data_IF_557022246129
#
_entry.id   IF_557022246129
#
_cell.length_a   1.000
_cell.length_b   1.000
_cell.length_c   1.000
_cell.angle_alpha   90.00
_cell.angle_beta   90.00
_cell.angle_gamma   90.00
#
_symmetry.space_group_name_H-M   'P 1'
#
loop_
_entity.id
_entity.type
_entity.pdbx_description
1 polymer ?
#
# COMPACT_ATOMS: atom_id res chain seq x y z
N UNK A 1 54.74 2.63 7.56
CA UNK A 1 53.65 3.58 8.35
C UNK A 1 53.06 4.22 7.20
N UNK A 2 51.92 3.52 6.30
CA UNK A 2 50.95 4.03 5.52
C UNK A 2 49.38 2.85 5.59
N UNK A 3 49.11 2.83 6.67
CA UNK A 3 48.07 1.92 6.14
C UNK A 3 46.94 2.21 7.73
N UNK A 4 46.23 3.20 7.84
CA UNK A 4 45.43 4.17 8.34
C UNK A 4 44.21 4.98 7.64
N UNK A 5 44.14 4.85 6.37
CA UNK A 5 43.29 6.15 5.50
C UNK A 5 42.13 5.25 4.48
N UNK A 6 41.79 3.74 4.85
CA UNK A 6 41.06 3.34 3.97
C UNK A 6 39.17 2.81 4.52
N UNK A 7 39.38 3.16 6.10
CA UNK A 7 37.91 2.89 6.93
C UNK A 7 37.15 4.26 6.71
N UNK A 8 37.09 4.66 5.55
CA UNK A 8 36.45 5.85 5.51
C UNK A 8 35.13 5.65 5.15
N UNK A 9 34.21 5.45 5.82
CA UNK A 9 32.61 5.93 5.78
C UNK A 9 31.67 5.08 5.01
N UNK A 10 31.37 3.97 4.38
CA UNK A 10 30.48 3.52 3.54
C UNK A 10 29.05 3.32 5.19
N UNK A 11 29.43 3.49 5.69
CA UNK A 11 28.40 3.22 6.87
C UNK A 11 27.37 4.37 7.35
N UNK A 12 28.14 5.53 6.94
CA UNK A 12 27.15 7.58 7.22
C UNK A 12 26.23 7.39 6.14
N UNK A 13 26.27 7.21 4.98
CA UNK A 13 25.12 7.00 3.89
C UNK A 13 23.73 6.37 4.47
N UNK A 14 23.86 5.41 5.11
CA UNK A 14 22.44 4.73 5.72
C UNK A 14 22.62 5.20 7.17
N UNK A 15 22.88 6.04 7.52
CA UNK A 15 22.66 6.95 8.94
C UNK A 15 21.51 7.36 9.17
N UNK A 16 20.59 7.51 8.46
CA UNK A 16 18.83 8.16 8.98
C UNK A 16 18.67 7.21 9.81
N UNK A 17 18.52 7.74 10.86
CA UNK A 17 17.46 7.48 11.67
C UNK A 17 16.62 6.02 11.36
N UNK A 18 16.50 5.18 11.83
CA UNK A 18 15.33 3.81 11.77
C UNK A 18 14.03 4.30 11.56
N UNK A 19 13.78 5.48 12.55
CA UNK A 19 12.38 6.20 12.39
C UNK A 19 12.15 7.14 11.26
N UNK A 20 13.27 8.21 10.73
CA UNK A 20 13.08 8.43 9.23
C UNK A 20 12.62 7.37 8.57
N UNK A 21 13.44 6.22 8.10
CA UNK A 21 12.65 5.37 7.09
C UNK A 21 11.22 4.96 7.53
N UNK A 22 11.16 4.82 8.62
CA UNK A 22 9.54 4.39 8.64
C UNK A 22 8.77 5.13 8.64
N UNK A 23 8.72 7.00 9.08
CA UNK A 23 8.03 7.77 8.45
C UNK A 23 8.05 7.69 6.88
N UNK A 24 9.25 7.85 5.96
CA UNK A 24 9.04 7.26 5.02
C UNK A 24 8.33 6.59 3.83
N UNK A 25 8.83 5.28 4.64
CA UNK A 25 7.59 4.17 3.99
C UNK A 25 6.32 3.56 4.48
N UNK A 26 6.30 4.41 5.69
CA UNK A 26 4.71 4.57 6.29
C UNK A 26 3.71 5.91 5.21
N UNK A 27 4.66 6.78 4.62
CA UNK A 27 3.86 7.96 4.07
C UNK A 27 3.77 7.47 2.60
N UNK A 28 5.05 6.89 2.01
CA UNK A 28 4.70 6.06 0.64
C UNK A 28 3.69 4.88 0.46
N UNK A 29 3.65 4.33 1.75
CA UNK A 29 2.51 2.88 2.01
C UNK A 29 1.00 4.25 2.08
N UNK A 30 0.58 5.09 2.98
CA UNK A 30 -0.20 6.08 2.62
C UNK A 30 -0.52 6.31 1.00
N UNK A 31 0.05 6.63 0.46
CA UNK A 31 -0.27 7.05 -1.28
C UNK A 31 -0.26 6.05 -1.81
N UNK A 32 0.37 4.75 -1.83
CA UNK A 32 0.20 3.96 -2.78
C UNK A 32 -1.23 2.70 -2.31
N UNK A 33 -1.80 3.05 -1.40
CA UNK A 33 -2.73 1.81 -0.43
C UNK A 33 -4.16 2.37 -1.33
N UNK A 34 -4.49 3.48 -1.53
CA UNK A 34 -5.73 3.88 -2.52
C UNK A 34 -5.64 3.48 -3.90
N UNK A 35 -4.44 3.70 -4.73
CA UNK A 35 -4.01 3.55 -5.66
C UNK A 35 -3.90 1.68 -5.82
N UNK A 36 -3.78 0.90 -5.52
CA UNK A 36 -3.65 -0.11 -5.22
C UNK A 36 -5.05 -1.24 -5.07
N UNK A 37 -5.92 -0.25 -3.77
CA UNK A 37 -7.19 -0.88 -3.58
C UNK A 37 -7.98 -0.34 -4.92
N UNK A 38 -8.12 0.72 -5.78
CA UNK A 38 -8.58 1.08 -7.03
C UNK A 38 -8.27 0.11 -8.02
N UNK A 39 -6.89 -0.16 -7.95
CA UNK A 39 -6.35 -1.52 -9.56
C UNK A 39 -7.14 -2.76 -8.75
N UNK A 40 -7.26 -3.59 -7.23
CA UNK A 40 -8.26 -4.11 -7.24
C UNK A 40 -9.69 -4.05 -7.43
N UNK A 41 -10.19 -3.18 -7.08
CA UNK A 41 -11.69 -2.82 -7.45
C UNK A 41 -11.76 -2.67 -8.99
N UNK A 42 -10.77 -2.39 -9.75
CA UNK A 42 -10.87 -2.57 -11.39
C UNK A 42 -11.14 -3.56 -11.68
N UNK A 43 -9.67 -4.67 -11.43
CA UNK A 43 -9.88 -6.00 -11.63
C UNK A 43 -10.91 -6.84 -11.40
N UNK A 44 -11.39 -6.74 -9.97
CA UNK A 44 -13.04 -7.32 -9.39
C UNK A 44 -13.97 -6.87 -10.47
N UNK A 45 -14.45 -5.63 -11.05
CA UNK A 45 -15.45 -5.29 -11.71
C UNK A 45 -15.13 -5.91 -12.75
N UNK A 46 -13.70 -6.01 -13.72
CA UNK A 46 -13.66 -6.90 -15.00
C UNK A 46 -14.45 -8.27 -14.83
N UNK A 47 -14.06 -8.57 -13.22
CA UNK A 47 -14.16 -10.59 -13.44
C UNK A 47 -15.45 -10.93 -12.96
N UNK A 48 -16.20 -9.42 -12.06
CA UNK A 48 -17.69 -9.59 -12.02
C UNK A 48 -18.69 -9.19 -13.79
N UNK A 49 -18.08 -8.08 -14.31
CA UNK A 49 -18.50 -7.92 -15.72
C UNK A 49 -18.42 -9.47 -16.79
N UNK A 50 -17.81 -10.59 -16.39
CA UNK A 50 -17.85 -12.14 -17.04
C UNK A 50 -18.64 -13.23 -16.77
N UNK A 51 -19.53 -12.61 -15.40
CA UNK A 51 -20.47 -12.99 -14.95
C UNK A 51 -22.07 -12.80 -14.95
N UNK A 52 -22.24 -11.25 -15.07
CA UNK A 52 -23.68 -10.49 -14.97
C UNK A 52 -23.67 -9.86 -16.05
N UNK A 53 -25.01 -9.47 -16.43
CA UNK A 53 -24.93 -8.05 -17.86
C UNK A 53 -24.25 -7.33 -17.74
N UNK A 54 -24.23 -6.46 -17.99
CA UNK A 54 -22.98 -4.64 -18.03
C UNK A 54 -24.41 -3.87 -17.44
N UNK A 55 -25.63 -3.75 -17.84
CA UNK A 55 -26.84 -3.23 -16.85
C UNK A 55 -26.74 -3.25 -16.03
N UNK A 56 -27.16 -4.59 -15.04
CA UNK A 56 -27.11 -5.18 -14.01
C UNK A 56 -25.74 -4.42 -13.01
N UNK A 57 -24.38 -4.61 -13.48
CA UNK A 57 -22.98 -4.08 -13.23
C UNK A 57 -23.21 -2.55 -13.14
N UNK A 58 -23.72 -2.05 -13.94
CA UNK A 58 -23.84 -0.17 -13.93
C UNK A 58 -24.29 0.16 -13.03
N UNK A 59 -25.58 -0.70 -12.96
CA UNK A 59 -26.62 -0.32 -11.52
C UNK A 59 -26.18 -0.19 -10.74
N UNK A 60 -25.45 -1.52 -10.14
CA UNK A 60 -25.16 -2.02 -9.13
C UNK A 60 -23.59 -1.09 -8.12
N UNK A 61 -23.14 -1.07 -9.26
CA UNK A 61 -21.92 0.24 -9.29
C UNK A 61 -22.51 1.60 -8.61
N UNK A 62 -23.81 2.50 -9.40
CA UNK A 62 -24.12 3.60 -8.92
C UNK A 62 -24.97 3.67 -7.25
N UNK A 63 -25.63 2.18 -7.23
CA UNK A 63 -26.05 2.21 -6.14
C UNK A 63 -25.12 2.37 -4.95
N UNK A 64 -24.03 1.65 -5.15
CA UNK A 64 -23.27 1.36 -4.01
C UNK A 64 -22.54 2.63 -3.69
N UNK A 65 -22.11 4.05 -4.62
CA UNK A 65 -21.40 4.88 -4.31
C UNK A 65 -22.54 5.80 -3.95
N UNK A 66 -24.07 5.39 -4.26
CA UNK A 66 -25.37 6.61 -3.50
C UNK A 66 -25.28 6.15 -2.25
N UNK A 67 -25.15 5.07 -2.11
CA UNK A 67 -25.26 4.62 -0.31
C UNK A 67 -24.02 4.97 0.60
N UNK A 68 -22.95 5.11 -0.23
CA UNK A 68 -21.87 5.70 0.38
C UNK A 68 -21.38 7.52 0.06
N UNK A 69 -22.75 7.77 0.21
CA UNK A 69 -22.74 9.31 0.03
C UNK A 69 -21.66 10.15 -0.14
N UNK A 70 -20.45 9.51 -1.21
CA UNK A 70 -19.88 10.35 -2.00
C UNK A 70 -20.09 11.36 -2.72
N UNK A 71 -19.22 12.40 -3.02
CA UNK A 71 -19.59 12.96 -3.91
C UNK A 71 -19.14 12.77 -5.47
N UNK A 72 -19.87 12.25 -6.47
CA UNK A 72 -19.86 12.28 -7.76
C UNK A 72 -19.19 13.35 -8.72
N UNK A 73 -18.59 14.11 -8.00
CA UNK A 73 -17.98 15.21 -9.15
C UNK A 73 -16.38 15.33 -8.30
N UNK A 74 -16.13 14.30 -7.65
CA UNK A 74 -14.72 14.18 -7.24
C UNK A 74 -13.60 13.96 -8.48
N UNK A 75 -12.38 15.44 -7.93
CA UNK A 75 -11.76 15.80 -8.64
C UNK A 75 -10.64 14.29 -8.87
N UNK A 76 -10.27 14.16 -10.30
CA UNK A 76 -8.91 12.90 -10.26
C UNK A 76 -7.69 13.02 -9.77
N UNK A 77 -7.44 14.42 -8.81
CA UNK A 77 -6.18 14.37 -7.84
C UNK A 77 -6.99 14.36 -6.83
N UNK A 78 -8.01 14.37 -6.03
CA UNK A 78 -8.50 13.90 -4.50
C UNK A 78 -8.88 12.85 -4.98
N UNK A 79 -9.64 11.99 -5.89
CA UNK A 79 -9.72 10.18 -5.95
C UNK A 79 -8.33 9.82 -5.56
N UNK A 80 -7.29 10.04 -6.56
CA UNK A 80 -6.00 9.60 -6.66
C UNK A 80 -5.21 9.49 -5.35
N UNK A 81 -5.29 10.44 -4.39
CA UNK A 81 -4.77 10.19 -2.86
C UNK A 81 -5.80 9.90 -1.78
N UNK A 82 -7.26 10.34 -1.88
CA UNK A 82 -7.75 10.07 -0.57
C UNK A 82 -8.71 8.85 -0.89
N UNK A 83 -9.01 8.65 -2.23
CA UNK A 83 -10.07 7.93 -2.02
C UNK A 83 -9.85 6.32 -2.44
N UNK A 84 -10.16 5.29 -2.03
CA UNK A 84 -9.23 3.91 -2.49
C UNK A 84 -10.56 3.15 -3.28
N UNK A 85 -11.76 4.03 -3.53
CA UNK A 85 -12.13 3.30 -4.69
C UNK A 85 -12.85 5.01 -5.12
N UNK A 86 -12.92 4.17 -6.59
CA UNK A 86 -13.33 5.15 -8.11
C UNK A 86 -14.64 5.66 -8.09
N UNK A 87 -14.29 6.60 -8.88
CA UNK A 87 -16.31 7.00 -8.69
C UNK A 87 -16.49 6.26 -10.22
N UNK A 88 -18.29 5.95 -10.19
CA UNK A 88 -18.50 4.96 -10.93
C UNK A 88 -18.15 5.43 -12.46
N UNK A 89 -17.72 6.58 -13.31
CA UNK A 89 -17.91 6.54 -14.10
C UNK A 89 -16.42 6.18 -14.49
N UNK A 90 -15.31 6.55 -13.87
CA UNK A 90 -13.73 5.53 -14.13
C UNK A 90 -13.57 4.63 -14.16
N UNK A 91 -14.56 3.65 -13.29
CA UNK A 91 -15.09 2.00 -13.12
C UNK A 91 -15.60 1.81 -14.48
N UNK A 92 -16.29 2.48 -14.85
CA UNK A 92 -17.35 2.26 -15.73
C UNK A 92 -16.36 2.53 -17.55
N UNK A 93 -15.35 3.59 -16.86
CA UNK A 93 -14.86 3.61 -18.28
C UNK A 93 -13.53 2.28 -18.22
N UNK A 94 -13.36 1.78 -17.27
CA UNK A 94 -12.39 0.97 -16.63
C UNK A 94 -12.41 -0.44 -17.36
N UNK A 95 -13.83 -0.60 -17.29
CA UNK A 95 -14.96 -1.84 -17.78
C UNK A 95 -14.79 -2.04 -19.69
N UNK A 96 -14.18 -0.94 -20.04
CA UNK A 96 -14.77 -0.69 -21.47
C UNK A 96 -13.06 -0.80 -22.25
N UNK A 97 -12.20 -0.84 -21.48
CA UNK A 97 -10.36 -1.01 -21.83
C UNK A 97 -9.94 -2.89 -21.46
N UNK A 98 -9.87 -3.19 -23.04
CA UNK A 98 -9.92 -4.31 -23.24
C UNK A 98 -7.94 -4.38 -22.36
N UNK A 99 -7.74 -5.68 -21.41
CA UNK A 99 -6.56 -6.11 -20.58
C UNK A 99 -6.79 -6.97 -19.86
N UNK A 100 -5.46 -7.95 -19.75
CA UNK A 100 -5.39 -8.45 -18.56
C UNK A 100 -5.78 -8.13 -17.34
N UNK A 101 -6.26 -8.64 -16.53
CA UNK A 101 -6.72 -7.98 -15.28
C UNK A 101 -6.05 -8.98 -13.56
N UNK A 102 -5.27 -8.96 -13.04
CA UNK A 102 -4.78 -9.90 -12.33
C UNK A 102 -5.29 -9.17 -10.82
N UNK A 103 -6.67 -9.18 -10.41
CA UNK A 103 -7.36 -9.72 -8.93
C UNK A 103 -6.12 -9.87 -8.18
N UNK A 104 -5.81 -10.91 -8.15
CA UNK A 104 -4.44 -11.99 -7.12
C UNK A 104 -3.59 -10.95 -6.72
N UNK A 105 -2.99 -10.04 -7.49
CA UNK A 105 -1.38 -9.51 -7.92
C UNK A 105 -1.95 -8.36 -7.31
N UNK A 106 -3.27 -7.39 -7.20
CA UNK A 106 -3.48 -6.51 -6.49
C UNK A 106 -3.78 -6.64 -5.37
N UNK A 107 -4.57 -7.63 -4.86
CA UNK A 107 -5.18 -8.30 -3.77
C UNK A 107 -3.75 -8.66 -2.61
N UNK A 108 -3.26 -9.03 -2.92
CA UNK A 108 -1.37 -9.30 -2.83
C UNK A 108 -0.56 -8.35 -2.39
N UNK A 109 -0.90 -7.42 -3.37
CA UNK A 109 0.38 -6.76 -3.37
C UNK A 109 -0.34 -5.70 -2.18
N UNK A 110 -1.21 -5.08 -1.90
CA UNK A 110 -2.22 -4.32 -1.08
C UNK A 110 -2.09 -5.32 0.36
N UNK A 111 -2.04 -6.65 0.65
CA UNK A 111 -2.11 -7.38 1.78
C UNK A 111 -0.31 -7.39 1.96
N UNK A 112 0.43 -7.58 1.17
CA UNK A 112 1.95 -6.89 1.67
C UNK A 112 2.30 -5.98 2.54
N UNK A 113 1.44 -4.87 1.33
CA UNK A 113 1.53 -3.46 2.23
C UNK A 113 1.41 -3.45 3.75
N UNK A 114 0.05 -3.68 3.83
CA UNK A 114 -0.49 -3.71 5.45
C UNK A 114 0.18 -4.34 5.99
N UNK A 115 0.76 -5.77 5.92
CA UNK A 115 1.55 -5.97 6.82
C UNK A 115 3.39 -5.75 6.92
N UNK A 116 3.41 -5.43 5.79
CA UNK A 116 4.84 -4.56 6.13
C UNK A 116 4.53 -3.14 7.14
N UNK A 117 3.41 -2.65 7.00
CA UNK A 117 2.55 -1.64 7.75
C UNK A 117 2.80 -2.07 9.27
N UNK A 118 2.14 -2.98 9.41
CA UNK A 118 1.71 -3.17 10.68
C UNK A 118 2.86 -4.12 11.38
N UNK A 119 3.85 -4.58 11.10
CA UNK A 119 5.19 -5.31 11.48
C UNK A 119 6.27 -4.11 11.86
N UNK A 120 6.21 -3.24 10.59
CA UNK A 120 7.70 -2.34 10.20
C UNK A 120 7.31 -1.68 11.74
N UNK A 121 6.53 -0.98 12.37
CA UNK A 121 6.42 -0.05 13.34
C UNK A 121 7.13 -0.67 14.40
N UNK A 122 6.23 -1.73 15.01
CA UNK A 122 6.88 -2.22 15.82
C UNK A 122 8.00 -2.96 16.10
N UNK A 123 8.62 -3.32 14.83
CA UNK A 123 10.06 -3.71 14.54
C UNK A 123 10.67 -2.49 14.90
N UNK A 124 10.72 -1.44 14.02
CA UNK A 124 11.64 -0.68 14.09
C UNK A 124 11.83 0.02 15.42
N UNK A 125 10.46 0.26 16.38
CA UNK A 125 10.52 0.37 17.72
C UNK A 125 11.52 -0.91 18.79
N UNK A 126 10.79 -2.06 18.39
CA UNK A 126 11.88 -2.96 19.31
C UNK A 126 13.54 -2.97 19.14
N UNK A 127 13.63 -2.49 17.53
CA UNK A 127 15.24 -2.27 17.37
C UNK A 127 15.81 -1.05 18.04
N UNK A 128 15.24 0.23 17.59
CA UNK A 128 15.58 1.10 18.42
C UNK A 128 15.21 1.28 19.99
N UNK A 129 14.78 0.59 20.29
CA UNK A 129 14.58 0.63 22.53
C UNK A 129 15.61 -0.31 22.83
N UNK A 130 16.02 -1.32 22.06
CA UNK A 130 16.80 -2.46 22.51
C UNK A 130 17.92 -2.19 22.43
N UNK A 131 18.77 -1.22 21.46
CA UNK A 131 20.23 -1.22 20.86
C UNK A 131 20.76 -0.84 22.17
N UNK A 132 22.07 -1.75 22.60
CA UNK A 132 22.66 -1.54 23.77
C UNK A 132 21.85 -2.22 24.96
N UNK A 133 20.74 -2.86 24.88
CA UNK A 133 20.50 -3.51 26.14
C UNK A 133 20.57 -5.01 25.46
N UNK A 134 21.43 -5.82 25.91
CA UNK A 134 21.98 -7.11 25.45
C UNK A 134 20.66 -8.12 25.98
N UNK A 135 20.48 -7.43 27.52
CA UNK A 135 19.78 -8.55 28.23
C UNK A 135 18.27 -9.05 27.92
N UNK A 136 17.75 -7.88 26.91
CA UNK A 136 16.30 -7.75 25.75
C UNK A 136 16.30 -8.48 24.79
N UNK A 137 17.81 -9.48 24.21
CA UNK A 137 17.91 -10.17 23.67
C UNK A 137 17.99 -11.59 23.67
N UNK A 138 17.97 -11.77 25.11
CA UNK A 138 18.11 -12.54 25.83
C UNK A 138 17.09 -13.63 26.01
N UNK A 139 15.59 -13.22 25.78
CA UNK A 139 14.00 -13.86 26.03
C UNK A 139 14.05 -14.31 24.49
N UNK A 140 14.65 -14.41 23.72
CA UNK A 140 14.58 -15.23 22.45
C UNK A 140 15.33 -16.73 22.89
N UNK A 141 14.61 -17.96 22.83
CA UNK A 141 15.03 -19.08 23.18
C UNK A 141 16.49 -19.20 22.64
N UNK A 142 17.74 -19.24 23.43
CA UNK A 142 18.64 -20.04 22.79
C UNK A 142 18.74 -21.86 22.25
N UNK A 143 19.03 -22.42 20.92
CA UNK A 143 19.00 -23.23 21.22
C UNK A 143 20.43 -24.13 21.38
#
# INVERSE_FOLDING_TARGET
MLSTLTHFSSARFFGGSPFLWFLLLSFVGLLLLPALNRQSVFALDHRVAAHVSQIELHEAIREIDALTEQDPTRSASAESIFQPISCPERRLLSLAKEGPQHVLAWNVARTALYLSWAFGGPLARAVHCNVGRPELWAMLPSD
#
